data_IF_558667531939
#
_entry.id   IF_558667531939
#
_cell.length_a   1.000
_cell.length_b   1.000
_cell.length_c   1.000
_cell.angle_alpha   90.00
_cell.angle_beta   90.00
_cell.angle_gamma   90.00
#
_symmetry.space_group_name_H-M   'P 1'
#
loop_
_entity.id
_entity.type
_entity.pdbx_description
1 polymer ?
#
# COMPACT_ATOMS: atom_id res chain seq x y z
N UNK A 1 0.54 7.54 -5.12
CA UNK A 1 0.32 8.08 -6.53
C UNK A 1 -1.63 8.02 -6.09
N UNK A 2 -2.35 8.80 -5.67
CA UNK A 2 -3.64 9.01 -5.72
C UNK A 2 -4.56 9.77 -7.07
N UNK A 3 -5.36 9.26 -7.43
CA UNK A 3 -6.12 9.68 -8.81
C UNK A 3 -7.09 10.41 -8.07
N UNK A 4 -7.68 11.53 -8.53
CA UNK A 4 -9.30 11.67 -8.43
C UNK A 4 -10.23 10.82 -8.95
N UNK A 5 -11.14 10.55 -7.96
CA UNK A 5 -12.07 9.56 -8.66
C UNK A 5 -12.83 10.02 -9.72
N UNK A 6 -13.41 11.20 -9.82
CA UNK A 6 -14.03 12.03 -10.69
C UNK A 6 -14.09 12.16 -12.07
N UNK A 7 -12.09 11.66 -12.11
CA UNK A 7 -11.38 11.82 -13.34
C UNK A 7 -11.82 10.63 -14.19
N UNK A 8 -12.70 9.00 -13.08
CA UNK A 8 -12.25 7.75 -13.68
C UNK A 8 -13.72 7.45 -14.20
N UNK A 9 -13.46 6.64 -14.91
CA UNK A 9 -14.98 5.56 -15.32
C UNK A 9 -15.37 5.03 -14.14
N UNK A 10 -16.51 5.01 -13.92
CA UNK A 10 -16.90 4.15 -12.86
C UNK A 10 -17.03 2.92 -13.01
N UNK A 11 -16.81 1.95 -14.42
CA UNK A 11 -16.38 0.79 -14.21
C UNK A 11 -15.32 0.44 -13.78
N UNK A 12 -13.56 1.31 -14.21
CA UNK A 12 -13.06 1.09 -13.82
C UNK A 12 -12.77 1.16 -12.26
N UNK A 13 -13.34 2.04 -11.21
CA UNK A 13 -13.65 2.12 -9.98
C UNK A 13 -14.08 0.86 -9.25
N UNK A 14 -15.22 0.16 -10.18
CA UNK A 14 -15.66 -1.14 -9.35
C UNK A 14 -14.54 -2.40 -9.62
N UNK A 15 -14.06 -2.23 -10.82
CA UNK A 15 -12.91 -3.28 -11.36
C UNK A 15 -11.91 -3.04 -10.03
N UNK A 16 -11.14 -2.07 -10.29
CA UNK A 16 -10.18 -1.86 -9.19
C UNK A 16 -10.35 -1.91 -7.83
N UNK A 17 -11.59 -1.81 -7.59
CA UNK A 17 -12.57 -1.90 -5.89
C UNK A 17 -12.55 -3.88 -6.17
N UNK A 18 -13.08 -4.65 -6.87
CA UNK A 18 -13.35 -5.96 -6.78
C UNK A 18 -11.51 -6.57 -7.04
N UNK A 19 -10.56 -5.69 -7.86
CA UNK A 19 -9.06 -6.33 -8.01
C UNK A 19 -8.46 -6.07 -6.62
N UNK A 20 -8.38 -5.26 -5.81
CA UNK A 20 -8.12 -4.20 -4.69
C UNK A 20 -8.77 -5.45 -3.42
N UNK A 21 -9.57 -5.84 -3.57
CA UNK A 21 -10.46 -6.62 -2.09
C UNK A 21 -10.11 -8.18 -2.74
N UNK A 22 -10.28 -8.93 -3.43
CA UNK A 22 -9.24 -10.05 -4.16
C UNK A 22 -8.08 -10.22 -3.38
N UNK A 23 -7.30 -9.45 -4.24
CA UNK A 23 -5.75 -9.12 -3.64
C UNK A 23 -5.88 -9.21 -2.30
N UNK A 24 -6.39 -8.42 -1.57
CA UNK A 24 -6.37 -8.04 0.00
C UNK A 24 -6.92 -9.39 0.55
N UNK A 25 -8.09 -10.23 0.08
CA UNK A 25 -8.75 -11.20 0.99
C UNK A 25 -7.12 -12.41 0.61
N UNK A 26 -6.14 -12.49 -1.04
CA UNK A 26 -5.61 -13.29 -0.97
C UNK A 26 -4.57 -13.17 0.14
N UNK A 27 -3.83 -12.08 0.22
CA UNK A 27 -2.59 -11.60 1.50
C UNK A 27 -3.04 -11.60 2.84
N UNK A 28 -4.06 -11.56 2.93
CA UNK A 28 -4.88 -11.80 4.31
C UNK A 28 -4.76 -13.79 4.74
N UNK A 29 -5.19 -14.48 3.91
CA UNK A 29 -5.12 -15.28 3.76
C UNK A 29 -3.69 -16.36 3.66
N UNK A 30 -3.19 -15.65 2.74
CA UNK A 30 -1.13 -16.26 2.65
C UNK A 30 -0.82 -15.66 3.73
N UNK A 31 -0.93 -14.95 4.50
CA UNK A 31 -0.10 -14.15 5.75
C UNK A 31 0.32 -14.93 6.50
N UNK A 32 1.45 -15.61 6.96
CA UNK A 32 2.26 -16.32 7.73
C UNK A 32 1.60 -15.75 9.44
N UNK A 33 0.27 -15.61 9.80
CA UNK A 33 0.00 -14.96 11.00
C UNK A 33 0.73 -15.79 12.42
N UNK A 34 0.57 -17.03 12.45
CA UNK A 34 1.38 -17.89 13.89
C UNK A 34 2.73 -17.50 13.61
N UNK A 35 3.55 -17.58 12.69
CA UNK A 35 5.24 -16.64 12.58
C UNK A 35 5.10 -14.94 13.18
N UNK A 36 3.81 -14.44 12.91
CA UNK A 36 3.62 -12.97 13.19
C UNK A 36 3.36 -13.11 14.67
N UNK A 37 2.32 -13.74 15.81
CA UNK A 37 2.09 -14.12 17.14
C UNK A 37 2.95 -14.61 17.71
N UNK A 38 3.90 -15.20 16.79
CA UNK A 38 5.01 -15.85 17.73
C UNK A 38 6.24 -15.60 18.13
N UNK A 39 6.67 -14.61 17.03
CA UNK A 39 7.90 -13.67 17.38
C UNK A 39 7.38 -12.42 17.18
N UNK A 40 7.92 -11.83 18.30
CA UNK A 40 7.55 -10.20 18.43
C UNK A 40 8.12 -9.40 17.57
N UNK A 41 9.50 -9.46 16.92
CA UNK A 41 10.25 -8.82 16.54
C UNK A 41 9.80 -8.49 15.00
N UNK A 42 8.78 -9.79 14.21
CA UNK A 42 8.22 -9.97 12.95
C UNK A 42 7.23 -8.59 13.27
N UNK A 43 6.36 -8.83 14.40
CA UNK A 43 5.32 -6.99 14.44
C UNK A 43 5.92 -6.08 14.15
N UNK A 44 6.98 -5.48 15.69
CA UNK A 44 7.49 -4.24 15.42
C UNK A 44 8.29 -4.17 14.27
N UNK A 45 8.65 -5.27 13.03
CA UNK A 45 9.32 -4.76 12.15
C UNK A 45 7.82 -4.40 10.93
N UNK A 46 6.98 -5.38 11.09
CA UNK A 46 5.85 -4.74 10.26
C UNK A 46 5.33 -3.59 10.44
N UNK A 47 5.24 -3.66 11.98
CA UNK A 47 4.50 -2.06 12.34
C UNK A 47 5.47 -0.74 11.75
N UNK A 48 6.74 -1.03 12.37
CA UNK A 48 7.76 -0.45 12.38
C UNK A 48 8.07 -0.29 10.62
N UNK A 49 8.24 -0.76 10.08
CA UNK A 49 8.16 -0.26 8.41
C UNK A 49 7.04 -0.09 8.12
N UNK A 50 5.90 -0.32 8.49
CA UNK A 50 4.66 0.76 7.95
C UNK A 50 4.65 2.63 8.23
N UNK A 51 5.11 2.47 9.44
CA UNK A 51 5.15 3.76 9.98
C UNK A 51 6.49 4.85 9.51
N UNK A 52 7.69 4.01 9.32
CA UNK A 52 8.70 4.31 8.43
C UNK A 52 8.44 4.92 7.02
N UNK A 53 6.93 3.82 6.28
CA UNK A 53 7.19 3.92 4.73
C UNK A 53 6.07 5.31 4.53
N UNK A 54 4.91 5.69 5.58
CA UNK A 54 3.90 6.60 5.67
C UNK A 54 4.71 7.65 6.16
N UNK A 55 5.71 8.08 6.82
CA UNK A 55 7.10 8.73 7.05
C UNK A 55 7.35 9.60 5.58
N UNK A 56 7.68 8.36 5.05
CA UNK A 56 8.46 8.88 3.93
C UNK A 56 7.78 9.04 2.73
N UNK A 57 6.40 9.00 2.99
CA UNK A 57 5.22 9.13 1.84
C UNK A 57 5.00 10.92 2.44
N UNK A 58 4.67 11.02 3.43
CA UNK A 58 4.45 12.52 4.08
C UNK A 58 5.13 13.15 3.41
N UNK A 59 6.37 13.01 3.32
CA UNK A 59 7.89 13.78 3.45
C UNK A 59 7.76 14.30 1.88
N UNK A 60 6.67 14.36 0.93
CA UNK A 60 6.44 14.14 -0.13
C UNK A 60 7.37 15.90 -1.16
N UNK A 61 7.98 15.52 -1.86
CA UNK A 61 9.04 15.99 -2.57
C UNK A 61 7.87 16.27 -4.10
N UNK A 62 7.55 17.86 -3.54
CA UNK A 62 7.31 18.30 -5.16
C UNK A 62 8.16 18.43 -6.19
N UNK A 63 8.16 18.36 -7.36
CA UNK A 63 8.68 18.80 -8.38
C UNK A 63 7.53 19.84 -9.13
N UNK A 64 8.85 20.93 -9.59
CA UNK A 64 7.87 22.23 -10.03
C UNK A 64 6.74 21.82 -11.14
N UNK A 65 7.20 20.74 -11.88
CA UNK A 65 6.12 20.20 -13.00
C UNK A 65 4.72 19.61 -12.43
N UNK A 66 4.22 19.54 -11.03
CA UNK A 66 2.88 19.22 -10.38
C UNK A 66 3.21 17.46 -10.50
N UNK A 67 4.11 17.02 -10.47
CA UNK A 67 4.90 15.43 -10.59
C UNK A 67 5.21 15.35 -9.36
N UNK A 68 4.19 14.73 -8.08
CA UNK A 68 4.29 14.17 -6.31
C UNK A 68 5.37 12.94 -6.97
N UNK A 69 6.55 12.57 -6.63
CA UNK A 69 7.25 11.87 -6.44
C UNK A 69 6.99 11.19 -4.91
N UNK A 70 6.55 10.10 -4.29
CA UNK A 70 6.79 9.55 -2.97
C UNK A 70 7.82 8.59 -3.31
N UNK A 71 8.96 8.40 -2.18
CA UNK A 71 9.93 7.35 -1.81
C UNK A 71 9.07 6.25 -1.51
N UNK A 72 9.06 4.65 -2.61
CA UNK A 72 8.85 3.84 -2.71
C UNK A 72 9.45 2.72 -1.65
N UNK A 73 8.99 2.62 -0.08
CA UNK A 73 9.36 2.12 0.78
C UNK A 73 8.74 0.54 0.72
N UNK A 74 7.82 0.38 -0.32
CA UNK A 74 7.26 -0.43 -0.17
C UNK A 74 7.72 -1.51 -0.87
N UNK A 75 8.98 -1.53 -1.75
CA UNK A 75 9.42 -2.29 -2.55
C UNK A 75 10.44 -2.76 -1.21
N UNK A 76 11.00 -2.01 -0.30
CA UNK A 76 11.82 -2.51 0.43
C UNK A 76 11.11 -3.51 1.48
N UNK A 77 9.94 -3.23 1.89
CA UNK A 77 9.36 -3.93 2.69
C UNK A 77 8.43 -5.46 2.45
N UNK A 78 8.83 -4.93 0.65
CA UNK A 78 8.38 -6.77 0.20
C UNK A 78 9.47 -7.42 -0.39
N UNK A 79 10.95 -7.04 0.20
CA UNK A 79 11.53 -7.83 0.41
C UNK A 79 11.92 -8.49 1.54
N UNK A 80 11.58 -7.71 2.96
CA UNK A 80 12.40 -8.17 4.27
C UNK A 80 10.96 -8.91 4.78
N UNK A 81 9.73 -8.53 4.05
CA UNK A 81 8.76 -9.30 4.98
C UNK A 81 7.88 -9.93 3.80
N UNK A 82 8.17 -10.27 2.98
CA UNK A 82 7.82 -10.95 1.71
C UNK A 82 6.44 -10.36 1.00
N UNK A 83 5.49 -11.08 0.09
CA UNK A 83 4.58 -11.02 -0.64
C UNK A 83 3.03 -10.29 0.02
N UNK A 84 2.77 -11.03 1.16
CA UNK A 84 1.76 -11.36 1.93
C UNK A 84 1.96 -10.01 2.53
N UNK A 85 2.49 -10.12 3.56
CA UNK A 85 2.60 -8.90 4.87
C UNK A 85 3.27 -7.86 4.20
N UNK A 86 4.16 -7.21 3.20
CA UNK A 86 3.88 -6.25 2.88
C UNK A 86 2.90 -5.92 1.83
N UNK A 87 1.86 -6.49 1.26
CA UNK A 87 1.10 -5.78 0.83
C UNK A 87 -0.14 -5.30 2.11
N UNK A 88 -0.44 -6.11 3.01
CA UNK A 88 -1.10 -5.55 4.03
C UNK A 88 -0.31 -4.66 4.93
N UNK A 89 0.90 -4.38 5.50
CA UNK A 89 1.82 -2.65 5.63
C UNK A 89 1.31 -2.09 4.94
N UNK A 90 1.89 -2.07 3.87
CA UNK A 90 1.54 -0.95 2.52
C UNK A 90 -0.04 -0.55 2.79
N UNK A 91 -1.08 -1.47 2.94
CA UNK A 91 -2.44 -1.38 2.41
C UNK A 91 -2.25 -0.29 3.90
N UNK A 92 -2.24 -0.64 5.01
CA UNK A 92 -2.18 -0.19 6.58
C UNK A 92 -1.45 1.30 6.34
N UNK A 93 -0.34 1.56 5.60
CA UNK A 93 0.17 2.77 5.44
C UNK A 93 -0.38 3.62 4.54
N UNK A 94 -1.12 3.04 3.57
CA UNK A 94 -1.77 4.11 2.15
C UNK A 94 -3.32 4.29 2.96
N UNK A 95 -3.80 3.85 3.67
CA UNK A 95 -4.96 4.14 5.04
C UNK A 95 -4.56 5.32 5.85
N UNK A 96 -3.46 4.84 6.69
CA UNK A 96 -3.50 6.14 7.39
C UNK A 96 -2.43 7.32 6.54
N UNK A 97 -2.08 6.99 5.61
CA UNK A 97 -1.61 8.30 4.72
C UNK A 97 -2.94 9.01 3.99
N UNK A 98 -3.83 8.28 3.24
CA UNK A 98 -5.19 8.49 3.19
C UNK A 98 -6.36 9.66 4.43
N UNK A 99 -6.00 9.02 5.60
CA UNK A 99 -6.53 9.64 6.53
C UNK A 99 -5.95 11.14 6.87
N UNK A 100 -4.61 11.18 6.51
CA UNK A 100 -3.50 12.16 7.14
C UNK A 100 -3.87 13.29 6.33
N UNK A 101 -4.32 12.82 4.80
CA UNK A 101 -4.56 13.61 3.82
C UNK A 101 -5.43 14.18 3.38
N UNK A 102 -6.63 13.26 3.77
CA UNK A 102 -8.23 13.65 3.60
C UNK A 102 -8.76 12.94 2.03
N UNK A 103 -8.25 12.01 1.59
CA UNK A 103 -8.86 11.33 0.54
C UNK A 103 -9.36 11.02 0.63
N UNK A 104 -10.74 10.73 -0.77
CA UNK A 104 -11.26 9.84 -0.89
C UNK A 104 -11.20 8.42 -0.97
N UNK A 105 -12.45 8.07 -0.64
CA UNK A 105 -12.67 6.64 -0.34
C UNK A 105 -12.05 5.67 -1.77
N UNK A 106 -13.12 6.43 -2.81
CA UNK A 106 -13.72 5.68 -3.72
C UNK A 106 -12.08 5.99 -4.52
N UNK A 107 -11.44 6.67 -4.26
CA UNK A 107 -10.59 7.01 -5.05
C UNK A 107 -8.51 5.75 -4.73
N UNK A 108 -9.37 5.24 -3.40
CA UNK A 108 -8.06 4.01 -3.15
C UNK A 108 -7.69 3.00 -3.30
N UNK A 109 -8.70 2.11 -3.62
CA UNK A 109 -8.79 0.81 -4.66
C UNK A 109 -7.55 0.94 -5.81
N UNK A 110 -7.96 1.71 -6.54
CA UNK A 110 -6.68 2.12 -7.78
C UNK A 110 -5.49 2.66 -7.32
N UNK A 111 -5.32 3.49 -6.12
CA UNK A 111 -4.36 3.78 -5.81
C UNK A 111 -3.22 2.87 -4.79
N UNK A 112 -4.10 1.84 -4.14
CA UNK A 112 -3.59 0.54 -3.47
C UNK A 112 -2.93 0.14 -4.85
N UNK A 113 -3.54 -0.72 -6.11
CA UNK A 113 -3.22 -1.46 -7.30
C UNK A 113 -1.59 -0.38 -7.68
N UNK A 114 -1.60 0.53 -7.85
CA UNK A 114 -0.85 1.41 -8.30
C UNK A 114 0.36 1.54 -7.39
N UNK A 115 0.58 1.57 -6.00
CA UNK A 115 1.34 2.02 -4.64
C UNK A 115 1.84 0.60 -3.90
N UNK A 116 0.91 0.10 -4.13
CA UNK A 116 1.01 -1.42 -3.66
C UNK A 116 0.98 -2.61 -4.16
N UNK A 117 0.29 -3.20 -4.76
CA UNK A 117 0.67 -4.31 -5.58
C UNK A 117 1.21 -4.82 -6.04
N UNK A 118 1.18 -2.92 -7.46
CA UNK A 118 1.81 -3.49 -8.88
C UNK A 118 3.93 -3.65 -7.87
N UNK A 119 4.04 -3.03 -7.40
CA UNK A 119 5.29 -2.91 -6.34
C UNK A 119 6.08 -3.80 -6.02
N UNK A 120 4.84 -4.34 -5.30
CA UNK A 120 5.06 -5.42 -4.89
C UNK A 120 5.63 -6.53 -5.32
N UNK A 121 4.41 -6.67 -6.33
CA UNK A 121 4.04 -7.70 -7.42
C UNK A 121 6.26 -8.02 -8.11
N UNK A 122 6.38 -6.79 -8.85
CA UNK A 122 8.03 -6.11 -9.32
C UNK A 122 8.57 -6.62 -8.93
N UNK A 123 8.62 -6.72 -7.07
CA UNK A 123 9.94 -6.97 -6.90
C UNK A 123 10.14 -8.34 -6.50
N UNK A 124 9.11 -8.83 -7.01
CA UNK A 124 9.49 -10.44 -6.49
C UNK A 124 8.77 -11.54 -7.48
N UNK A 125 9.23 -10.85 -8.97
CA UNK A 125 9.26 -11.45 -10.34
C UNK A 125 10.79 -12.04 -10.53
#
# INVERSE_FOLDING_TARGET
>A
MYIDPVLLPRALLYLSGALALVGLSLAVRAAPWGALYRVPQRIHLCAGGAVCCLLLWLLNIRFDQGLTVHLMGVTTLAMVLGVSLALLAGTATLLAFALFKGLGFWGLPLAWLLTVLVPVLVTHL
#
